data_IF_542629298052
#
_entry.id   IF_542629298052
#
_cell.length_a   1.000
_cell.length_b   1.000
_cell.length_c   1.000
_cell.angle_alpha   90.00
_cell.angle_beta   90.00
_cell.angle_gamma   90.00
#
_symmetry.space_group_name_H-M   'P 1'
#
loop_
_entity.id
_entity.type
_entity.pdbx_description
1 polymer ?
#
# COMPACT_ATOMS: atom_id res chain seq x y z
N UNK A 1 -17.05 25.36 -5.12
CA UNK A 1 -15.48 25.57 -4.62
C UNK A 1 -15.19 25.90 -6.01
N UNK A 2 -15.08 26.69 -6.19
CA UNK A 2 -14.29 27.79 -7.00
C UNK A 2 -12.39 27.40 -7.28
N UNK A 3 -12.15 26.87 -8.62
CA UNK A 3 -10.90 25.45 -8.65
C UNK A 3 -9.10 26.73 -7.60
N UNK A 4 -9.51 27.46 -7.25
CA UNK A 4 -8.49 28.65 -6.93
C UNK A 4 -8.34 28.17 -5.65
N UNK A 5 -9.57 27.55 -4.36
CA UNK A 5 -9.61 27.10 -3.49
C UNK A 5 -8.50 26.04 -3.13
N UNK A 6 -9.09 24.88 -3.89
CA UNK A 6 -8.31 23.46 -4.01
C UNK A 6 -6.49 23.61 -4.24
N UNK A 7 -6.02 24.56 -4.95
CA UNK A 7 -4.63 24.43 -4.98
C UNK A 7 -3.86 25.15 -3.47
N UNK A 8 -4.80 26.48 -3.34
CA UNK A 8 -4.31 26.76 -1.95
C UNK A 8 -4.10 25.60 -0.48
N UNK A 9 -5.41 24.90 -0.84
CA UNK A 9 -5.27 24.14 -0.17
C UNK A 9 -4.30 23.05 -0.17
N UNK A 10 -3.82 22.19 -1.35
CA UNK A 10 -2.90 21.59 -1.61
C UNK A 10 -1.52 21.82 -1.07
N UNK A 11 -1.20 23.43 -1.21
CA UNK A 11 -0.24 23.92 -0.71
C UNK A 11 -0.04 24.14 0.51
N UNK A 12 -0.85 24.12 1.39
CA UNK A 12 -1.06 24.41 3.02
C UNK A 12 -0.87 22.93 3.11
N UNK A 13 -1.53 22.26 2.27
CA UNK A 13 -1.15 20.60 2.93
C UNK A 13 0.47 19.98 2.95
N UNK A 14 1.12 20.39 1.44
CA UNK A 14 2.49 19.87 1.40
C UNK A 14 3.19 20.84 2.54
N UNK A 15 2.84 22.20 2.86
CA UNK A 15 3.77 23.09 3.66
C UNK A 15 3.57 22.21 5.21
N UNK A 16 2.95 21.59 5.98
CA UNK A 16 2.53 20.67 7.06
C UNK A 16 1.51 21.79 8.11
N UNK A 17 1.02 22.83 7.76
CA UNK A 17 0.49 23.56 8.25
C UNK A 17 -1.18 23.52 8.64
N UNK A 18 -1.59 22.45 8.27
CA UNK A 18 -2.65 22.02 7.97
C UNK A 18 -3.38 21.12 9.83
N UNK A 19 -4.45 21.91 10.60
CA UNK A 19 -4.53 21.09 11.62
C UNK A 19 -5.50 20.02 11.70
N UNK A 20 -5.51 18.68 12.60
CA UNK A 20 -6.13 17.53 13.06
C UNK A 20 -7.44 17.66 12.77
N UNK A 21 -8.52 18.81 12.93
CA UNK A 21 -9.81 18.78 12.84
C UNK A 21 -10.63 19.24 11.51
N UNK A 22 -9.45 19.49 10.49
CA UNK A 22 -9.62 19.48 9.08
C UNK A 22 -9.28 18.32 8.56
N UNK A 23 -8.52 17.56 8.75
CA UNK A 23 -7.96 16.18 8.49
C UNK A 23 -9.29 14.69 8.39
N UNK A 24 -9.89 14.91 9.97
CA UNK A 24 -11.10 14.26 10.15
C UNK A 24 -12.05 14.93 9.30
N UNK A 25 -12.53 15.71 8.49
CA UNK A 25 -13.60 15.92 7.43
C UNK A 25 -13.34 15.74 6.20
N UNK A 26 -12.01 15.94 5.54
CA UNK A 26 -11.89 14.84 4.68
C UNK A 26 -11.77 12.86 4.46
N UNK A 27 -11.46 12.45 5.52
CA UNK A 27 -11.76 11.06 6.07
C UNK A 27 -12.68 10.93 6.09
N UNK A 28 -14.26 11.29 6.79
CA UNK A 28 -15.00 11.10 7.00
C UNK A 28 -15.71 11.53 5.16
N UNK A 29 -15.13 12.50 4.38
CA UNK A 29 -15.84 12.16 2.91
C UNK A 29 -15.64 11.17 2.21
N UNK A 30 -14.04 10.39 2.79
CA UNK A 30 -13.67 9.36 1.96
C UNK A 30 -14.12 8.27 2.35
N UNK A 31 -14.60 7.68 3.38
CA UNK A 31 -15.64 6.78 3.59
C UNK A 31 -16.89 6.53 2.90
N UNK A 32 -17.67 7.81 2.00
CA UNK A 32 -18.64 7.75 1.21
C UNK A 32 -18.23 7.90 0.04
N UNK A 33 -16.42 7.80 -0.37
CA UNK A 33 -16.60 7.50 -1.91
C UNK A 33 -15.48 6.14 -1.85
N UNK A 34 -15.37 4.92 -0.63
CA UNK A 34 -15.25 3.66 -0.86
C UNK A 34 -16.49 3.09 -0.79
N UNK A 35 -17.42 3.77 -1.24
CA UNK A 35 -19.05 3.23 -0.68
C UNK A 35 -19.19 3.53 -2.68
N UNK A 36 -18.96 4.01 -3.46
CA UNK A 36 -19.02 4.25 -4.53
C UNK A 36 -17.97 3.11 -5.77
N UNK A 37 -17.29 2.52 -4.77
CA UNK A 37 -15.91 2.03 -5.33
C UNK A 37 -17.01 0.31 -5.36
N UNK A 38 -17.67 0.49 -7.03
CA UNK A 38 -18.52 -0.93 -7.53
C UNK A 38 -17.83 -1.78 -8.47
N UNK A 39 -16.20 -1.22 -8.17
CA UNK A 39 -14.90 -1.96 -9.41
C UNK A 39 -14.86 -3.59 -8.96
N UNK A 40 -15.06 -3.94 -7.69
CA UNK A 40 -14.83 -5.37 -7.34
C UNK A 40 -16.57 -6.32 -7.83
N UNK A 41 -17.31 -5.17 -7.86
CA UNK A 41 -18.70 -6.00 -7.91
C UNK A 41 -18.85 -6.40 -9.66
N UNK A 42 -18.23 -5.07 -10.60
CA UNK A 42 -18.15 -5.52 -11.88
C UNK A 42 -17.31 -6.44 -12.48
N UNK A 43 -16.18 -6.49 -11.59
CA UNK A 43 -15.32 -8.05 -12.37
C UNK A 43 -15.58 -9.09 -11.67
N UNK A 44 -15.97 -9.05 -10.64
CA UNK A 44 -16.54 -9.94 -10.35
C UNK A 44 -18.04 -10.89 -11.04
N UNK A 45 -18.82 -10.17 -11.50
CA UNK A 45 -20.27 -10.46 -12.23
C UNK A 45 -20.25 -11.03 -13.59
N UNK A 46 -18.88 -10.87 -14.15
CA UNK A 46 -18.32 -11.15 -15.49
C UNK A 46 -17.21 -12.48 -15.76
N UNK A 47 -17.46 -12.92 -14.49
CA UNK A 47 -16.11 -14.12 -14.38
C UNK A 47 -16.96 -16.09 -14.60
N UNK A 48 -17.15 -15.83 -16.31
CA UNK A 48 -17.85 -17.04 -15.97
C UNK A 48 -16.58 -18.22 -15.81
N UNK A 49 -16.35 -19.36 -15.44
CA UNK A 49 -15.36 -20.21 -15.33
C UNK A 49 -15.48 -20.68 -16.91
N UNK A 50 -15.09 -20.43 -17.83
CA UNK A 50 -14.73 -21.34 -19.40
C UNK A 50 -13.34 -22.24 -19.22
N UNK A 51 -13.61 -23.10 -19.97
CA UNK A 51 -12.93 -24.52 -20.43
C UNK A 51 -12.03 -24.03 -20.90
N UNK A 52 -10.58 -23.44 -21.22
CA UNK A 52 -9.92 -23.59 -21.87
C UNK A 52 -9.47 -24.54 -22.64
N UNK A 53 -8.55 -24.54 -24.24
CA UNK A 53 -8.38 -25.61 -24.37
C UNK A 53 -6.47 -24.95 -24.96
N UNK A 54 -5.32 -25.25 -25.32
CA UNK A 54 -4.66 -25.14 -25.93
C UNK A 54 -4.61 -26.41 -27.00
N UNK A 55 -4.74 -26.45 -28.64
CA UNK A 55 -4.85 -26.97 -29.03
C UNK A 55 -5.58 -28.03 -28.92
N UNK A 56 -5.45 -29.54 -28.29
CA UNK A 56 -5.92 -30.70 -28.15
C UNK A 56 -5.55 -30.64 -26.33
N UNK A 57 -5.03 -30.37 -26.13
CA UNK A 57 -4.78 -30.25 -24.13
C UNK A 57 -5.82 -29.30 -23.57
N UNK A 58 -6.13 -29.90 -22.80
CA UNK A 58 -7.54 -29.01 -21.72
C UNK A 58 -6.44 -28.32 -20.57
N UNK A 59 -6.63 -27.31 -20.38
CA UNK A 59 -5.83 -26.31 -19.36
C UNK A 59 -6.80 -26.55 -18.34
N UNK A 60 -5.53 -27.24 -17.26
CA UNK A 60 -6.55 -27.47 -15.62
C UNK A 60 -7.11 -26.36 -15.11
N UNK A 61 -7.89 -25.71 -14.41
CA UNK A 61 -8.18 -25.32 -13.74
C UNK A 61 -7.65 -24.78 -12.40
N UNK A 62 -7.23 -23.24 -12.31
CA UNK A 62 -6.58 -22.88 -11.15
C UNK A 62 -7.04 -22.27 -10.30
N UNK A 63 -6.62 -22.25 -8.69
CA UNK A 63 -7.54 -21.29 -8.24
C UNK A 63 -6.90 -20.06 -7.27
N UNK A 64 -5.74 -19.72 -8.20
CA UNK A 64 -5.22 -18.45 -8.34
C UNK A 64 -3.83 -18.21 -9.51
N UNK A 65 -4.44 -16.86 -9.92
CA UNK A 65 -3.85 -16.89 -11.20
C UNK A 65 -2.49 -15.92 -11.27
N UNK A 66 -1.47 -15.58 -11.97
CA UNK A 66 -0.50 -14.46 -11.69
C UNK A 66 -0.44 -13.63 -12.88
N UNK A 67 -0.92 -12.75 -13.08
CA UNK A 67 -1.16 -12.12 -14.52
C UNK A 67 -0.23 -10.23 -14.17
N UNK A 68 0.59 -10.28 -14.80
CA UNK A 68 1.56 -8.77 -14.95
C UNK A 68 2.26 -8.43 -13.59
N UNK A 69 2.45 -9.51 -12.84
CA UNK A 69 3.19 -9.71 -11.46
C UNK A 69 2.09 -9.44 -10.20
N UNK A 70 0.80 -9.47 -10.95
CA UNK A 70 -0.61 -9.86 -9.89
C UNK A 70 -1.04 -10.83 -9.85
N UNK A 71 -1.20 -11.29 -8.31
CA UNK A 71 -1.97 -12.61 -8.25
C UNK A 71 -3.19 -12.38 -7.86
N UNK A 72 -3.91 -13.18 -8.97
CA UNK A 72 -5.84 -13.35 -8.48
C UNK A 72 -6.24 -14.32 -7.96
N UNK A 73 -6.66 -14.42 -7.22
CA UNK A 73 -7.28 -15.81 -6.70
C UNK A 73 -9.25 -15.66 -7.23
N UNK A 74 -9.28 -17.21 -7.21
CA UNK A 74 -11.07 -17.06 -8.14
C UNK A 74 -11.88 -16.54 -6.89
N UNK A 75 -11.54 -15.63 -6.59
CA UNK A 75 -12.78 -14.88 -5.45
C UNK A 75 -12.59 -13.68 -5.27
N UNK A 76 -11.24 -13.14 -6.07
CA UNK A 76 -10.76 -11.69 -6.23
C UNK A 76 -10.38 -11.43 -4.89
N UNK A 77 -9.97 -12.20 -4.01
CA UNK A 77 -9.07 -11.37 -3.10
C UNK A 77 -7.64 -10.79 -2.87
N UNK A 78 -7.85 -9.74 -2.76
CA UNK A 78 -6.24 -9.64 -2.55
C UNK A 78 -5.31 -9.55 -1.75
N UNK A 79 -5.95 -10.30 -0.51
CA UNK A 79 -5.30 -11.02 0.87
C UNK A 79 -3.61 -11.87 0.19
N UNK A 80 -3.88 -12.74 -0.84
CA UNK A 80 -2.66 -13.16 -1.06
C UNK A 80 -1.56 -12.62 -1.45
N UNK A 81 -1.81 -11.52 -2.58
CA UNK A 81 -1.36 -10.43 -3.12
C UNK A 81 -0.63 -9.80 -1.74
N UNK A 82 -1.54 -9.34 -0.95
CA UNK A 82 -0.81 -8.46 -0.22
C UNK A 82 0.18 -9.60 0.88
N UNK A 83 -0.13 -10.49 0.85
CA UNK A 83 0.89 -12.01 2.01
C UNK A 83 2.30 -11.77 0.88
N UNK A 84 2.07 -11.89 -0.06
CA UNK A 84 3.15 -12.08 -1.19
C UNK A 84 4.45 -10.94 -1.12
N UNK A 85 3.40 -9.86 -1.32
CA UNK A 85 4.21 -8.29 -1.55
C UNK A 85 4.97 -8.32 -0.41
N UNK A 86 3.98 -8.44 0.80
CA UNK A 86 4.71 -8.52 2.06
C UNK A 86 5.90 -9.78 2.68
N UNK A 87 6.06 -10.37 1.88
CA UNK A 87 6.99 -11.15 1.98
C UNK A 87 8.42 -11.20 1.05
N UNK A 88 7.60 -10.53 0.25
CA UNK A 88 9.35 -10.12 -0.98
C UNK A 88 9.63 -8.61 -0.15
N UNK A 89 8.78 -7.88 0.38
CA UNK A 89 9.28 -6.69 0.74
C UNK A 89 10.29 -7.18 2.55
N UNK A 90 9.58 -7.94 2.60
CA UNK A 90 10.36 -8.57 4.25
C UNK A 90 11.83 -8.98 3.60
N UNK A 91 11.59 -10.28 2.81
CA UNK A 91 12.85 -10.36 2.19
C UNK A 91 14.13 -9.29 1.90
N UNK A 92 13.45 -8.58 0.89
CA UNK A 92 14.23 -7.19 0.63
C UNK A 92 14.72 -6.24 2.23
N UNK A 93 14.07 -6.41 2.92
CA UNK A 93 14.48 -5.73 4.25
C UNK A 93 15.49 -6.74 4.81
N UNK A 94 15.50 -7.61 4.72
CA UNK A 94 16.19 -8.71 5.40
C UNK A 94 17.46 -8.39 4.79
N UNK A 95 17.73 -8.50 3.44
CA UNK A 95 18.76 -8.24 2.78
C UNK A 95 19.83 -6.78 3.33
N UNK A 96 18.77 -5.83 3.20
CA UNK A 96 19.11 -4.45 3.51
C UNK A 96 19.63 -4.68 5.11
N UNK A 97 19.32 -4.98 5.67
CA UNK A 97 19.63 -5.37 7.27
C UNK A 97 21.13 -6.36 7.04
N UNK A 98 21.10 -7.65 6.37
CA UNK A 98 22.68 -8.19 6.34
C UNK A 98 23.05 -7.54 5.52
N UNK A 99 23.54 -6.49 4.42
CA UNK A 99 24.34 -6.05 3.57
C UNK A 99 25.06 -4.80 3.96
N UNK A 100 24.03 -3.69 4.97
CA UNK A 100 24.70 -2.66 5.53
C UNK A 100 25.05 -2.70 6.73
N UNK A 101 26.45 -2.28 6.98
CA UNK A 101 26.98 -2.41 8.34
C UNK A 101 26.83 -1.01 9.26
N UNK A 102 26.00 -0.09 8.35
CA UNK A 102 25.29 1.63 9.22
C UNK A 102 23.77 1.07 8.89
N UNK A 103 23.52 1.34 10.65
CA UNK A 103 21.79 1.16 10.73
C UNK A 103 21.39 2.85 10.85
N UNK A 104 22.41 3.99 10.90
CA UNK A 104 21.89 5.11 10.74
C UNK A 104 20.89 5.57 9.64
N UNK A 105 19.70 6.40 9.92
CA UNK A 105 18.63 7.05 9.66
C UNK A 105 18.79 7.08 7.86
N UNK A 106 19.89 7.84 7.77
CA UNK A 106 20.66 8.54 6.70
C UNK A 106 20.52 7.49 5.51
N UNK A 107 21.14 6.04 5.79
CA UNK A 107 21.49 5.02 4.92
C UNK A 107 20.10 3.90 5.00
N UNK A 108 19.09 3.65 5.93
CA UNK A 108 18.36 2.51 5.93
C UNK A 108 17.03 3.72 5.17
N UNK A 109 17.21 4.88 5.56
CA UNK A 109 16.09 5.31 4.75
C UNK A 109 15.51 5.62 3.11
N UNK A 110 16.71 5.41 2.99
CA UNK A 110 16.70 6.24 1.28
C UNK A 110 16.61 4.33 0.72
N UNK A 111 17.32 3.56 1.04
CA UNK A 111 17.05 1.75 0.70
C UNK A 111 16.11 1.78 1.03
N UNK A 112 15.05 1.58 1.85
CA UNK A 112 14.07 1.18 2.20
C UNK A 112 13.26 1.62 0.96
N UNK A 113 12.80 3.66 0.74
CA UNK A 113 11.65 4.05 0.06
C UNK A 113 12.15 3.83 -1.37
N UNK A 114 13.60 3.39 -1.28
CA UNK A 114 13.78 2.58 -3.21
C UNK A 114 13.69 1.58 -3.56
N UNK A 115 13.47 0.39 -2.75
CA UNK A 115 13.40 -1.14 -2.71
C UNK A 115 12.64 -1.26 -2.00
N UNK A 116 12.20 -0.99 -1.08
CA UNK A 116 10.83 -1.38 -0.12
C UNK A 116 9.50 -1.12 -0.29
N UNK A 117 9.68 -0.04 -0.15
CA UNK A 117 8.75 0.80 0.04
C UNK A 117 7.46 0.73 -1.86
N UNK A 118 8.45 0.51 -3.04
CA UNK A 118 7.74 0.22 -4.19
C UNK A 118 6.65 -1.12 -4.28
N UNK A 119 6.71 -2.18 -3.57
CA UNK A 119 6.83 -3.02 -3.32
C UNK A 119 5.43 -3.45 -2.53
N UNK A 120 5.33 -2.49 -2.04
CA UNK A 120 4.15 -2.07 -0.82
C UNK A 120 2.83 -1.09 -1.26
N UNK A 121 3.35 -0.31 -2.41
CA UNK A 121 2.67 0.80 -2.61
C UNK A 121 2.49 0.51 -4.57
N UNK A 122 2.93 0.03 -5.15
CA UNK A 122 2.64 -0.26 -6.65
C UNK A 122 1.82 -0.96 -7.07
N UNK A 123 1.06 -0.39 -7.89
CA UNK A 123 -0.30 -0.98 -8.11
C UNK A 123 -1.33 -1.10 -7.25
N UNK A 124 -1.60 -0.46 -6.36
CA UNK A 124 -2.31 0.13 -5.06
C UNK A 124 -3.78 -0.15 -5.54
N UNK A 125 -4.16 0.90 -6.88
CA UNK A 125 -5.14 0.28 -7.24
C UNK A 125 -5.58 -0.70 -7.87
N UNK A 126 -5.00 -1.71 -8.44
CA UNK A 126 -5.30 -3.12 -8.93
C UNK A 126 -5.21 -4.14 -7.70
N UNK A 127 -4.64 -3.95 -6.39
CA UNK A 127 -4.53 -4.91 -5.41
C UNK A 127 -5.32 -4.25 -3.95
N UNK A 128 -5.73 -3.10 -3.76
CA UNK A 128 -5.98 -2.45 -2.63
C UNK A 128 -6.53 -3.33 -1.68
N UNK A 129 -5.78 -3.38 -0.10
CA UNK A 129 -6.15 -4.14 0.73
C UNK A 129 -7.68 -4.20 1.06
N UNK A 130 -8.81 -5.10 1.01
CA UNK A 130 -10.09 -4.85 1.17
C UNK A 130 -10.12 -4.77 3.00
N UNK A 131 -9.39 -5.80 3.34
CA UNK A 131 -9.24 -6.20 4.63
C UNK A 131 -8.44 -5.47 5.64
N UNK A 132 -8.71 -5.15 7.08
CA UNK A 132 -7.65 -4.64 8.17
C UNK A 132 -6.08 -5.43 8.27
N UNK A 133 -6.41 -6.62 8.24
CA UNK A 133 -5.58 -7.79 8.66
C UNK A 133 -4.42 -7.39 7.63
N UNK A 134 -4.64 -7.15 5.93
CA UNK A 134 -4.07 -7.32 4.72
C UNK A 134 -3.12 -5.22 5.17
N UNK A 135 -4.17 -4.54 5.77
CA UNK A 135 -3.65 -3.74 5.61
C UNK A 135 -2.62 -3.48 6.99
N UNK A 136 -2.67 -3.99 8.13
CA UNK A 136 -1.84 -4.24 9.17
C UNK A 136 -0.29 -4.87 8.52
N UNK A 137 -0.59 -6.10 7.57
CA UNK A 137 0.43 -7.32 7.56
C UNK A 137 1.66 -6.13 6.25
N UNK A 138 0.78 -5.36 5.71
CA UNK A 138 1.52 -4.51 4.76
C UNK A 138 2.24 -3.30 6.13
N UNK A 139 2.03 -2.31 6.73
CA UNK A 139 2.17 -1.64 7.95
C UNK A 139 3.47 -2.66 8.22
N UNK A 140 2.59 -3.41 8.91
CA UNK A 140 4.16 -4.42 9.63
C UNK A 140 5.62 -3.93 9.00
N UNK A 141 5.88 -4.43 7.70
CA UNK A 141 7.12 -4.18 7.12
C UNK A 141 7.51 -2.76 6.94
N UNK A 142 6.61 -1.62 7.25
CA UNK A 142 7.21 -0.43 7.90
C UNK A 142 7.24 -0.28 8.96
N UNK A 143 6.87 -0.80 10.09
CA UNK A 143 6.96 -0.58 11.50
C UNK A 143 8.51 -1.78 11.67
N UNK A 144 9.17 -2.82 11.12
CA UNK A 144 10.23 -3.53 11.28
C UNK A 144 11.29 -2.42 10.17
N UNK A 145 11.17 -1.80 9.39
CA UNK A 145 11.87 -1.38 8.50
C UNK A 145 12.04 0.16 9.94
N UNK A 146 11.58 1.11 10.61
CA UNK A 146 11.78 2.45 11.02
C UNK A 146 12.01 1.95 12.43
N UNK A 147 11.92 0.31 13.10
CA UNK A 147 12.77 -0.09 13.95
C UNK A 147 13.94 -0.42 14.03
N UNK A 148 14.30 -0.73 12.71
CA UNK A 148 15.95 -1.48 12.47
C UNK A 148 16.92 0.11 12.78
N UNK A 149 16.58 0.91 12.32
CA UNK A 149 17.47 2.31 12.72
C UNK A 149 17.86 2.82 13.78
N UNK A 150 18.88 3.06 13.93
CA UNK A 150 19.55 3.39 15.29
C UNK A 150 19.00 4.87 16.07
N UNK A 151 19.13 4.60 17.56
CA UNK A 151 18.71 5.87 17.83
C UNK A 151 16.87 5.81 17.84
N UNK A 152 16.05 5.05 17.26
CA UNK A 152 14.56 5.07 17.15
C UNK A 152 13.78 3.89 18.03
N UNK A 153 14.91 2.86 18.15
CA UNK A 153 14.17 1.38 18.40
C UNK A 153 13.06 1.74 19.73
N UNK A 154 13.53 2.46 20.61
CA UNK A 154 12.55 2.39 21.87
C UNK A 154 11.32 3.57 21.66
N UNK A 155 11.35 4.28 20.43
CA UNK A 155 10.35 5.04 20.10
C UNK A 155 9.01 4.06 20.07
N UNK A 156 7.80 4.66 19.62
CA UNK A 156 6.39 4.05 19.31
C UNK A 156 6.47 3.97 18.08
N UNK A 157 5.84 3.77 17.28
CA UNK A 157 5.43 3.17 15.87
C UNK A 157 5.50 4.97 15.53
N UNK A 158 4.11 5.74 16.12
CA UNK A 158 4.23 6.83 15.37
C UNK A 158 5.29 8.21 15.64
N UNK A 159 5.66 8.31 17.02
CA UNK A 159 6.85 8.30 17.01
C UNK A 159 7.90 8.75 15.84
N UNK A 160 8.26 7.66 15.83
CA UNK A 160 8.97 6.91 14.81
C UNK A 160 8.98 7.53 13.20
N UNK A 161 7.63 7.35 12.71
CA UNK A 161 6.78 8.43 11.57
C UNK A 161 7.45 9.23 11.67
N UNK A 162 6.97 10.12 12.80
CA UNK A 162 7.59 12.09 12.79
C UNK A 162 8.81 11.96 12.82
N UNK A 163 9.56 11.19 13.58
CA UNK A 163 11.44 11.99 13.33
C UNK A 163 11.71 11.77 12.23
N UNK A 164 11.34 10.51 10.94
CA UNK A 164 11.35 10.69 9.68
C UNK A 164 10.58 11.08 8.99
N UNK A 165 9.68 11.95 9.05
CA UNK A 165 9.11 12.38 8.22
C UNK A 165 8.20 11.51 6.99
N UNK A 166 7.68 10.05 7.90
CA UNK A 166 7.05 9.30 7.12
C UNK A 166 5.45 9.70 7.53
N UNK A 167 4.63 9.00 6.51
CA UNK A 167 3.09 8.81 6.33
C UNK A 167 3.20 7.42 6.61
N UNK A 168 2.08 6.72 7.32
CA UNK A 168 1.70 5.40 7.60
C UNK A 168 1.79 4.85 6.13
N UNK A 169 1.88 3.68 5.62
CA UNK A 169 1.36 3.51 4.04
C UNK A 169 -0.24 3.34 3.81
N UNK A 170 -1.28 3.52 5.07
CA UNK A 170 -2.70 3.62 4.95
C UNK A 170 -2.71 5.16 4.53
N UNK A 171 -2.10 5.85 5.08
CA UNK A 171 -2.24 7.94 4.72
C UNK A 171 -2.05 7.45 3.43
N UNK A 172 -0.44 7.05 2.84
CA UNK A 172 -0.10 7.32 1.80
C UNK A 172 -1.44 6.71 0.29
N UNK A 173 -1.47 5.55 0.55
CA UNK A 173 -2.70 4.93 -0.28
C UNK A 173 -4.32 6.05 -0.11
N UNK A 174 -4.28 6.25 0.87
CA UNK A 174 -5.69 7.57 0.36
C UNK A 174 -5.15 8.66 -0.50
N UNK A 175 -3.79 9.32 0.12
CA UNK A 175 -3.56 9.91 -0.82
C UNK A 175 -2.88 10.03 -1.76
N UNK A 176 -3.14 8.89 -2.63
CA UNK A 176 -2.67 8.33 -3.95
C UNK A 176 -4.20 8.08 -4.61
N UNK A 177 -5.19 7.44 -4.09
CA UNK A 177 -6.37 7.31 -3.90
C UNK A 177 -6.91 8.94 -4.81
N UNK A 178 -6.90 9.83 -4.07
CA UNK A 178 -7.74 11.32 -4.11
C UNK A 178 -6.67 11.82 -5.36
N UNK A 179 -5.41 11.54 -5.37
CA UNK A 179 -4.92 12.47 -6.68
C UNK A 179 -5.19 11.61 -8.03
N UNK A 180 -4.81 10.61 -7.84
CA UNK A 180 -6.01 10.03 -9.19
C UNK A 180 -7.41 10.01 -9.36
N UNK A 181 -8.00 10.36 -8.82
CA UNK A 181 -9.79 10.77 -8.91
C UNK A 181 -9.75 11.76 -9.19
#
# INVERSE_FOLDING_TARGET
MDGLGVWSLIEKYQKGTMSEEYEDKYINKSQDISKLAKWPLLFSANFHFHQYSLAVDLLGSSSAEKDLGVLVDNKLFMSQQCALMAKKANGLLGCIKKSVASRSREVILPLYSALVRPHLECCVQFWAPQFNTDRELLERVQWKATRMMRRLEHLSYEERLRELGLFSLEKRRLREDLINA
#
